data_IF_874670118932
#
_entry.id   IF_874670118932
#
_cell.length_a   1.000
_cell.length_b   1.000
_cell.length_c   1.000
_cell.angle_alpha   90.00
_cell.angle_beta   90.00
_cell.angle_gamma   90.00
#
_symmetry.space_group_name_H-M   'P 1'
#
loop_
_entity.id
_entity.type
_entity.pdbx_description
1 polymer ?
#
# COMPACT_ATOMS: atom_id res chain seq x y z
N UNK A 1 -0.95 18.46 23.96
CA UNK A 1 -1.24 17.94 22.39
C UNK A 1 -1.27 16.96 21.73
N UNK A 2 -2.64 16.64 21.34
CA UNK A 2 -3.10 15.30 21.17
C UNK A 2 -2.63 15.38 19.84
N UNK A 3 -1.57 14.34 19.63
CA UNK A 3 -1.40 13.42 18.54
C UNK A 3 -2.67 12.69 17.54
N UNK A 4 -2.95 13.10 15.87
CA UNK A 4 -3.90 12.38 15.55
C UNK A 4 -2.92 11.09 15.16
N UNK A 5 -3.61 9.64 14.79
CA UNK A 5 -3.40 8.83 14.57
C UNK A 5 -4.51 8.57 13.46
N UNK A 6 -3.91 8.24 11.54
CA UNK A 6 -4.67 7.94 10.99
C UNK A 6 -4.10 6.47 10.12
N UNK A 7 -5.35 5.64 10.47
CA UNK A 7 -4.74 4.10 9.54
C UNK A 7 -5.39 4.40 8.32
N UNK A 8 -4.18 3.66 7.33
CA UNK A 8 -4.81 3.77 6.09
C UNK A 8 -4.22 2.46 5.52
N UNK A 9 -5.26 1.84 4.46
CA UNK A 9 -5.75 0.20 4.18
C UNK A 9 -5.43 0.45 2.69
N UNK A 10 -4.48 0.34 2.08
CA UNK A 10 -4.66 0.82 0.32
C UNK A 10 -4.83 -0.63 0.22
N UNK A 11 -5.25 -0.83 -0.94
CA UNK A 11 -4.86 -2.19 -1.63
C UNK A 11 -4.19 -2.16 -3.06
N UNK A 12 -2.98 -3.05 -3.32
CA UNK A 12 -2.38 -2.99 -4.51
C UNK A 12 -3.08 -3.83 -5.22
N UNK A 13 -2.56 -3.94 -6.44
CA UNK A 13 -2.93 -5.02 -7.66
C UNK A 13 -1.89 -5.94 -7.94
N UNK A 14 -1.77 -6.63 -6.88
CA UNK A 14 -0.69 -7.67 -6.59
C UNK A 14 -0.54 -8.81 -5.43
N UNK A 15 -1.30 -10.03 -5.96
CA UNK A 15 -1.64 -10.67 -4.78
C UNK A 15 -0.75 -12.16 -4.61
N UNK A 16 0.00 -12.18 -5.14
CA UNK A 16 0.71 -13.44 -5.82
C UNK A 16 2.54 -13.58 -5.53
N UNK A 17 3.16 -12.20 -6.02
CA UNK A 17 4.39 -11.82 -6.02
C UNK A 17 4.75 -11.46 -4.58
N UNK A 18 5.14 -12.40 -3.75
CA UNK A 18 5.41 -11.76 -2.58
C UNK A 18 6.09 -11.01 -2.43
N UNK A 19 7.49 -11.06 -3.36
CA UNK A 19 8.73 -10.22 -3.31
C UNK A 19 8.56 -8.95 -3.47
N UNK A 20 7.72 -8.98 -4.16
CA UNK A 20 7.03 -7.53 -4.97
C UNK A 20 6.17 -6.75 -3.62
N UNK A 21 5.52 -7.41 -3.36
CA UNK A 21 4.35 -6.89 -2.29
C UNK A 21 5.31 -6.45 -0.81
N UNK A 22 6.44 -7.27 -0.37
CA UNK A 22 6.85 -7.22 0.52
C UNK A 22 7.78 -5.76 0.19
N UNK A 23 8.19 -5.33 -0.75
CA UNK A 23 9.04 -4.58 -1.17
C UNK A 23 8.06 -3.07 -1.56
N UNK A 24 7.07 -3.21 -1.90
CA UNK A 24 6.02 -2.04 -2.17
C UNK A 24 5.51 -1.88 -0.47
N UNK A 25 5.34 -2.65 0.50
CA UNK A 25 4.77 -2.93 1.96
C UNK A 25 5.85 -2.07 2.63
N UNK A 26 7.20 -2.09 2.55
CA UNK A 26 7.87 -1.65 3.57
C UNK A 26 8.53 -0.23 3.07
N UNK A 27 8.47 0.34 1.66
CA UNK A 27 8.67 1.50 1.65
C UNK A 27 7.36 2.40 2.15
N UNK A 28 6.99 2.14 2.95
CA UNK A 28 5.98 3.13 3.76
C UNK A 28 6.76 3.22 5.31
N UNK A 29 7.35 2.46 5.86
CA UNK A 29 8.56 1.99 7.12
C UNK A 29 9.42 3.11 6.41
N UNK A 30 9.88 3.63 5.10
CA UNK A 30 10.64 4.74 5.49
C UNK A 30 10.24 6.14 6.10
N UNK A 31 9.57 6.12 5.95
CA UNK A 31 8.86 7.05 6.31
C UNK A 31 8.49 7.20 7.93
N UNK A 32 9.12 8.25 8.29
CA UNK A 32 9.40 7.99 10.10
C UNK A 32 8.04 8.43 10.79
N UNK A 33 7.49 8.01 11.72
CA UNK A 33 6.56 7.79 12.26
C UNK A 33 5.48 6.87 11.78
N UNK A 34 5.84 6.20 10.81
CA UNK A 34 4.75 5.26 10.19
C UNK A 34 5.00 4.17 10.85
N UNK A 35 3.72 3.34 11.11
CA UNK A 35 4.01 1.85 11.26
C UNK A 35 3.67 0.95 10.52
N UNK A 36 3.40 -0.53 9.90
CA UNK A 36 3.51 -1.11 9.26
C UNK A 36 2.76 -2.15 10.10
N UNK A 37 1.42 -2.13 9.92
CA UNK A 37 0.49 -3.13 10.60
C UNK A 37 0.36 -4.71 10.48
N UNK A 38 0.31 -4.35 9.15
CA UNK A 38 0.01 -5.66 8.16
C UNK A 38 -0.16 -5.58 6.62
N UNK A 39 0.44 -7.05 5.98
CA UNK A 39 0.05 -7.25 4.66
C UNK A 39 -0.50 -8.11 4.65
N UNK A 40 -1.89 -8.59 3.93
CA UNK A 40 -2.55 -9.61 3.44
C UNK A 40 -2.66 -9.70 1.91
N UNK A 41 -1.77 -10.98 1.35
CA UNK A 41 -2.04 -10.97 0.38
C UNK A 41 -3.14 -11.80 -0.41
N UNK A 42 -3.85 -11.44 -1.01
CA UNK A 42 -4.89 -12.70 -1.53
C UNK A 42 -4.52 -13.15 -3.07
N UNK A 43 -4.34 -14.24 -2.83
CA UNK A 43 -3.85 -14.98 -4.41
C UNK A 43 -5.17 -15.17 -5.31
N UNK A 44 -6.07 -15.40 -4.97
CA UNK A 44 -7.22 -15.55 -5.28
C UNK A 44 -7.65 -14.24 -6.16
N UNK A 45 -7.83 -12.97 -5.74
CA UNK A 45 -7.76 -11.70 -6.04
C UNK A 45 -7.16 -11.02 -6.57
N UNK A 46 -5.55 -11.49 -6.46
CA UNK A 46 -4.40 -10.77 -6.63
C UNK A 46 -4.73 -9.39 -6.45
N UNK A 47 -4.53 -9.93 -5.02
CA UNK A 47 -5.01 -8.14 -4.56
C UNK A 47 -4.10 -8.24 -3.28
N UNK A 48 -3.18 -6.97 -2.41
CA UNK A 48 -2.94 -7.20 -1.37
C UNK A 48 -3.42 -6.00 -0.43
N UNK A 49 -3.53 -6.46 0.77
CA UNK A 49 -4.23 -5.09 1.26
C UNK A 49 -3.26 -4.84 2.24
N UNK A 50 -2.67 -3.84 2.27
CA UNK A 50 -1.69 -3.11 3.48
C UNK A 50 -2.31 -1.90 4.44
N UNK A 51 -1.74 -2.46 5.53
CA UNK A 51 -2.64 -1.23 6.57
C UNK A 51 -1.33 -1.13 7.44
N UNK A 52 -1.03 0.83 7.27
CA UNK A 52 -0.44 1.41 8.02
C UNK A 52 -0.55 2.64 8.85
N UNK A 53 -0.13 2.98 9.73
CA UNK A 53 -0.67 3.95 10.87
C UNK A 53 0.54 4.45 10.90
N UNK A 54 -0.04 6.26 11.09
CA UNK A 54 0.86 7.40 11.90
C UNK A 54 -0.11 8.77 11.55
N UNK A 55 0.84 9.86 12.06
CA UNK A 55 0.57 10.77 12.17
C UNK A 55 0.25 11.42 10.62
N UNK A 56 -1.26 11.99 10.42
CA UNK A 56 -1.73 12.63 8.88
C UNK A 56 -0.63 13.02 7.74
N UNK A 57 0.26 13.75 8.05
CA UNK A 57 1.39 14.56 7.19
C UNK A 57 1.98 13.58 6.81
N UNK A 58 2.60 12.13 7.69
CA UNK A 58 3.31 11.24 7.42
C UNK A 58 2.27 9.78 6.42
N UNK A 59 1.40 9.66 7.02
CA UNK A 59 0.42 9.00 6.29
C UNK A 59 0.45 9.58 4.49
N UNK A 60 0.25 10.52 4.21
CA UNK A 60 -0.34 11.13 3.05
C UNK A 60 1.02 10.64 2.76
N UNK A 61 2.63 10.93 3.21
CA UNK A 61 3.78 10.85 2.56
C UNK A 61 3.91 8.96 2.06
N UNK A 62 3.52 8.26 3.31
CA UNK A 62 3.67 6.92 2.91
C UNK A 62 2.61 6.15 2.01
N UNK A 63 1.66 7.05 1.58
CA UNK A 63 0.93 6.84 0.64
C UNK A 63 1.28 6.97 -0.44
N UNK A 64 1.62 8.16 -0.76
CA UNK A 64 2.24 8.86 -1.90
C UNK A 64 3.52 7.53 -2.59
N UNK A 65 4.39 7.39 -1.48
CA UNK A 65 5.30 6.67 -2.02
C UNK A 65 5.12 4.91 -1.91
N UNK A 66 3.63 4.61 -1.65
CA UNK A 66 3.32 3.56 -1.71
C UNK A 66 2.82 3.11 -3.05
N UNK A 67 1.87 3.94 -3.57
CA UNK A 67 2.07 4.26 -4.56
C UNK A 67 2.50 4.59 -5.79
N UNK A 68 3.37 5.44 -5.72
CA UNK A 68 4.77 5.22 -6.91
C UNK A 68 5.57 3.89 -6.46
N UNK A 69 5.35 3.50 -5.72
CA UNK A 69 6.55 2.14 -5.52
C UNK A 69 5.82 1.05 -6.58
N UNK A 70 4.40 0.59 -5.87
CA UNK A 70 3.44 0.03 -6.94
C UNK A 70 3.57 0.04 -8.22
N UNK A 71 3.54 1.68 -8.58
CA UNK A 71 2.74 1.60 -10.02
C UNK A 71 4.76 1.44 -10.79
N UNK A 72 5.27 1.37 -10.21
CA UNK A 72 6.90 1.30 -10.94
C UNK A 72 6.90 -0.39 -10.95
N UNK A 73 6.39 -1.58 -9.64
CA UNK A 73 6.66 -2.62 -9.99
C UNK A 73 5.32 -3.39 -10.78
N UNK A 74 4.01 -2.65 -10.28
CA UNK A 74 3.18 -3.75 -11.09
C UNK A 74 2.64 -3.10 -12.26
N UNK A 75 3.25 -4.33 -13.30
CA UNK A 75 3.29 -3.53 -14.66
C UNK A 75 1.39 -3.99 -15.50
N UNK A 76 0.58 -2.97 -14.86
CA UNK A 76 -1.10 -3.40 -15.28
C UNK A 76 -1.04 -3.43 -16.97
N UNK A 77 -0.22 -3.28 -17.80
CA UNK A 77 -0.61 -4.06 -18.88
C UNK A 77 -0.38 -5.56 -19.07
N UNK A 78 0.22 -6.11 -17.80
CA UNK A 78 -0.20 -7.43 -17.73
C UNK A 78 -1.17 -8.36 -17.16
N UNK A 79 -2.02 -7.23 -16.50
CA UNK A 79 -3.36 -7.81 -15.93
C UNK A 79 -4.31 -7.56 -17.15
N UNK A 80 -4.82 -8.44 -17.58
CA UNK A 80 -6.06 -8.44 -18.26
C UNK A 80 -7.34 -8.44 -17.31
N UNK A 81 -7.41 -7.63 -17.96
CA UNK A 81 -9.36 -7.26 -17.47
C UNK A 81 -9.76 -6.56 -16.11
N UNK A 82 -8.62 -6.08 -15.65
CA UNK A 82 -8.72 -5.47 -14.22
C UNK A 82 -8.21 -3.92 -14.73
N UNK A 83 -9.05 -2.90 -13.86
CA UNK A 83 -8.56 -1.79 -13.63
C UNK A 83 -7.81 -1.30 -13.13
N UNK A 84 -6.85 -0.80 -13.21
CA UNK A 84 -5.80 -0.24 -11.90
C UNK A 84 -6.22 0.11 -11.24
N UNK A 85 -5.66 -0.58 -10.09
CA UNK A 85 -6.48 0.49 -8.64
C UNK A 85 -5.56 0.63 -7.62
N UNK A 86 -4.18 1.29 -8.08
CA UNK A 86 -3.21 1.53 -7.85
C UNK A 86 -3.81 3.04 -6.08
N UNK A 87 -3.60 2.81 -4.79
CA UNK A 87 -3.51 3.18 -4.11
C UNK A 87 -4.83 3.69 -3.52
N UNK A 88 -5.62 2.82 -3.77
CA UNK A 88 -7.34 2.93 -3.91
C UNK A 88 -7.47 3.23 -2.55
N UNK A 89 -7.50 4.36 -1.35
CA UNK A 89 -7.14 4.41 -0.21
C UNK A 89 -9.09 4.27 0.04
N UNK A 90 -9.70 3.18 0.59
CA UNK A 90 -10.84 3.75 1.49
C UNK A 90 -10.91 4.13 1.97
N UNK A 91 -9.91 3.97 3.57
CA UNK A 91 -9.58 4.50 4.81
C UNK A 91 -8.30 5.29 4.89
N UNK A 92 -8.12 6.56 5.70
CA UNK A 92 -6.84 6.57 5.38
C UNK A 92 -7.45 8.06 6.34
#
# INVERSE_FOLDING_TARGET
MKQQIIECVPNISEGRDLKKINTIAHVVTEVEGIKLLDIDPGKATNRTVITFVGEPSQVIEAAFRLIKKASELIDMSKQTGEHPRFGATDVC
#
